data_IF_139334074253
#
_entry.id   IF_139334074253
#
_cell.length_a   1.000
_cell.length_b   1.000
_cell.length_c   1.000
_cell.angle_alpha   90.00
_cell.angle_beta   90.00
_cell.angle_gamma   90.00
#
_symmetry.space_group_name_H-M   'P 1'
#
loop_
_entity.id
_entity.type
_entity.pdbx_description
1 polymer ?
#
# COMPACT_ATOMS: atom_id res chain seq x y z
N UNK A 1 8.22 5.28 20.35
CA UNK A 1 8.12 4.96 18.72
C UNK A 1 7.94 3.37 18.63
N UNK A 2 7.28 3.19 18.04
CA UNK A 2 6.67 1.84 17.35
C UNK A 2 6.97 1.21 15.56
N UNK A 3 7.09 0.19 15.58
CA UNK A 3 7.39 0.26 14.34
C UNK A 3 6.21 -1.41 13.81
N UNK A 4 6.13 -1.12 12.56
CA UNK A 4 5.02 -2.14 12.42
C UNK A 4 5.56 -2.68 10.61
N UNK A 5 5.21 -3.79 10.26
CA UNK A 5 5.48 -4.19 8.67
C UNK A 5 3.89 -4.62 8.21
N UNK A 6 3.94 -4.35 6.98
CA UNK A 6 2.90 -4.56 6.21
C UNK A 6 3.44 -5.66 4.69
N UNK A 7 2.36 -6.49 4.60
CA UNK A 7 2.84 -7.22 3.27
C UNK A 7 1.64 -7.12 2.43
N UNK A 8 1.56 -6.95 1.21
CA UNK A 8 0.31 -7.18 0.55
C UNK A 8 0.64 -7.93 -0.99
N UNK A 9 -0.11 -8.92 -1.55
CA UNK A 9 -0.21 -9.53 -3.01
C UNK A 9 -1.34 -9.60 -3.67
N UNK A 10 -1.60 -9.09 -4.82
CA UNK A 10 -2.83 -9.12 -5.76
C UNK A 10 -2.03 -9.84 -7.08
N UNK A 11 -2.89 -10.98 -8.00
CA UNK A 11 -2.53 -11.55 -9.11
C UNK A 11 -3.20 -10.32 -9.92
N UNK A 12 -2.40 -10.37 -11.04
CA UNK A 12 -3.01 -9.65 -12.59
C UNK A 12 -4.40 -9.90 -12.72
N UNK A 13 -4.90 -8.87 -13.62
CA UNK A 13 -6.28 -9.34 -13.85
C UNK A 13 -5.92 -8.23 -15.60
N UNK A 14 -6.77 -8.61 -16.35
CA UNK A 14 -7.40 -8.14 -18.08
C UNK A 14 -8.66 -7.17 -17.67
N UNK A 15 -8.14 -5.66 -18.06
CA UNK A 15 -9.14 -4.61 -17.84
C UNK A 15 -9.51 -3.95 -16.89
N UNK A 16 -8.61 -4.19 -16.14
CA UNK A 16 -8.47 -3.06 -14.59
C UNK A 16 -7.22 -2.54 -14.45
N UNK A 17 -7.21 -1.41 -14.03
CA UNK A 17 -5.72 -0.21 -13.72
C UNK A 17 -4.51 -0.67 -13.29
N UNK A 18 -3.75 -0.71 -13.34
CA UNK A 18 -2.76 -0.65 -12.48
C UNK A 18 -2.52 0.40 -11.20
N UNK A 19 -2.64 0.27 -10.22
CA UNK A 19 -2.84 1.59 -9.18
C UNK A 19 -2.04 0.91 -8.47
N UNK A 20 -0.53 2.28 -7.94
CA UNK A 20 -0.37 1.53 -7.11
C UNK A 20 0.34 3.33 -6.56
N UNK A 21 -0.22 3.40 -4.77
CA UNK A 21 -0.04 4.89 -4.32
C UNK A 21 -1.02 5.89 -4.37
N UNK A 22 -2.04 5.37 -5.31
CA UNK A 22 -3.09 6.46 -5.71
C UNK A 22 -2.68 6.76 -6.92
N UNK A 23 -1.89 6.60 -7.54
CA UNK A 23 -1.08 6.55 -9.17
C UNK A 23 -1.60 5.58 -9.86
N UNK A 24 -2.32 5.86 -11.29
CA UNK A 24 -2.45 5.45 -12.36
C UNK A 24 -1.43 4.57 -12.87
N UNK A 25 -0.74 3.85 -13.13
CA UNK A 25 0.36 3.47 -14.14
C UNK A 25 0.00 2.71 -15.48
N UNK A 26 0.34 3.74 -16.36
CA UNK A 26 -0.13 2.82 -17.93
C UNK A 26 -0.04 1.56 -17.63
N UNK A 27 -0.47 0.93 -18.92
CA UNK A 27 -0.55 -0.67 -18.84
C UNK A 27 -1.47 -1.47 -19.89
N UNK A 28 -1.19 -2.67 -20.29
CA UNK A 28 -2.28 -3.62 -20.82
C UNK A 28 -3.46 -4.46 -19.40
N UNK A 29 -3.02 -4.25 -18.11
CA UNK A 29 -3.07 -4.97 -17.36
C UNK A 29 -3.17 -4.46 -15.85
N UNK A 30 -4.02 -4.03 -14.93
CA UNK A 30 -3.86 -4.14 -13.36
C UNK A 30 -3.93 -5.21 -12.44
N UNK A 31 -4.30 -4.71 -10.90
CA UNK A 31 -4.16 -6.10 -10.43
C UNK A 31 -5.64 -6.75 -9.97
N UNK A 32 -6.09 -7.71 -9.49
CA UNK A 32 -7.37 -8.20 -9.11
C UNK A 32 -7.44 -7.71 -7.42
N UNK A 33 -8.63 -7.46 -7.10
CA UNK A 33 -9.23 -7.46 -5.99
C UNK A 33 -10.31 -7.10 -5.30
N UNK A 34 -11.00 -6.89 -4.31
CA UNK A 34 -12.17 -6.41 -3.89
C UNK A 34 -12.22 -5.00 -4.15
N UNK A 35 -11.01 -3.95 -3.94
CA UNK A 35 -11.13 -2.49 -4.11
C UNK A 35 -10.56 -2.44 -5.49
N UNK A 36 -9.39 -1.03 -4.89
CA UNK A 36 -8.71 -0.66 -6.32
C UNK A 36 -7.31 -1.82 -6.49
N UNK A 37 -7.03 -2.82 -5.74
CA UNK A 37 -6.12 -3.00 -5.82
C UNK A 37 -4.59 -2.71 -5.89
N UNK A 38 -4.40 -1.56 -5.14
CA UNK A 38 -3.62 -1.15 -4.64
C UNK A 38 -2.85 -1.43 -3.71
N UNK A 39 -1.57 -2.53 -4.24
CA UNK A 39 -1.03 -3.44 -3.26
C UNK A 39 0.18 -2.42 -2.79
N UNK A 40 0.42 -1.29 -3.25
CA UNK A 40 1.65 -0.54 -2.27
C UNK A 40 0.97 0.37 -0.89
N UNK A 41 -0.13 0.96 -1.30
CA UNK A 41 -1.32 1.50 -0.43
C UNK A 41 -2.05 0.01 0.83
N UNK A 42 -2.08 -0.74 0.17
CA UNK A 42 -2.87 -1.97 1.09
C UNK A 42 -1.71 -2.02 2.15
N UNK A 43 -0.13 -2.67 1.65
CA UNK A 43 0.91 -2.85 2.58
C UNK A 43 1.60 -1.99 3.12
N UNK A 44 1.22 -0.72 3.43
CA UNK A 44 1.10 0.32 4.18
C UNK A 44 -0.01 0.80 4.94
N UNK A 45 -1.23 0.44 4.80
CA UNK A 45 -1.96 0.50 5.33
C UNK A 45 -1.86 -0.50 6.83
N UNK A 46 -1.59 -2.02 6.59
CA UNK A 46 -1.51 -2.91 7.28
C UNK A 46 -0.32 -2.33 8.27
N UNK A 47 1.00 -2.05 7.46
CA UNK A 47 2.05 -1.92 8.56
C UNK A 47 1.42 -0.83 9.49
N UNK A 48 0.97 0.72 9.40
CA UNK A 48 0.33 1.27 10.25
C UNK A 48 -0.53 1.18 11.34
N UNK A 49 -1.32 -0.05 10.95
CA UNK A 49 -2.39 -0.83 11.71
C UNK A 49 -1.54 -1.32 12.50
N UNK A 50 -0.20 -2.06 12.35
CA UNK A 50 0.49 -3.03 13.54
C UNK A 50 1.27 -2.14 14.25
N UNK A 51 1.92 -1.26 13.52
CA UNK A 51 2.65 -0.15 14.60
C UNK A 51 1.12 0.40 15.45
N UNK A 52 0.45 0.52 15.22
CA UNK A 52 -0.56 1.24 16.22
C UNK A 52 -1.14 0.13 17.15
N UNK A 53 -0.85 -1.20 16.78
CA UNK A 53 -1.49 -2.48 17.48
C UNK A 53 -3.04 -1.79 17.81
N UNK A 54 -3.33 -2.08 16.07
CA UNK A 54 -5.25 -2.07 15.78
C UNK A 54 -5.28 -3.26 15.03
N UNK A 55 -4.26 -3.98 14.66
CA UNK A 55 -4.87 -5.23 13.85
C UNK A 55 -4.30 -5.52 12.58
N UNK A 56 -4.97 -5.73 11.59
CA UNK A 56 -4.84 -5.65 10.22
C UNK A 56 -5.73 -5.39 9.16
N UNK A 57 -5.51 -4.87 8.03
CA UNK A 57 -6.76 -4.53 6.96
C UNK A 57 -7.83 -5.01 7.23
N UNK A 58 -8.18 -6.12 7.07
CA UNK A 58 -9.03 -7.48 7.16
C UNK A 58 -10.32 -6.92 7.82
N UNK A 59 -9.63 -7.16 9.31
CA UNK A 59 -10.64 -6.42 10.16
C UNK A 59 -11.33 -5.01 10.36
N UNK A 60 -10.48 -4.36 9.53
CA UNK A 60 -11.09 -2.94 9.70
C UNK A 60 -12.17 -2.74 8.16
N UNK A 61 -11.66 -3.71 7.25
CA UNK A 61 -12.22 -3.14 5.95
C UNK A 61 -12.49 -4.89 4.94
N UNK A 62 -13.32 -5.32 5.62
CA UNK A 62 -13.45 -6.90 5.54
C UNK A 62 -14.16 -6.54 3.67
N UNK A 63 -13.20 -7.41 3.15
CA UNK A 63 -14.28 -7.68 1.51
C UNK A 63 -15.22 -8.26 1.32
N UNK A 64 -15.93 -8.75 2.50
CA UNK A 64 -17.13 -8.93 2.16
C UNK A 64 -18.00 -7.86 2.46
N UNK A 65 -17.80 -6.99 3.30
CA UNK A 65 -18.64 -5.45 2.99
C UNK A 65 -18.32 -4.53 2.01
N UNK A 66 -19.83 -5.03 1.21
CA UNK A 66 -20.14 -4.23 -0.14
C UNK A 66 -19.54 -2.45 -0.18
N UNK A 67 -20.04 -1.68 1.39
CA UNK A 67 -19.03 -0.39 1.04
C UNK A 67 -17.58 -0.43 1.28
N UNK A 68 -16.93 -1.28 0.92
CA UNK A 68 -15.56 -1.18 0.51
C UNK A 68 -15.07 -1.81 -0.84
N UNK A 69 -16.00 -2.48 -1.56
CA UNK A 69 -16.07 -2.51 -3.02
C UNK A 69 -15.78 -1.04 -3.86
N UNK A 70 -15.33 -1.92 -4.67
CA UNK A 70 -14.02 -0.65 -5.77
C UNK A 70 -13.65 0.77 -4.81
N UNK A 71 -13.67 0.54 -3.57
CA UNK A 71 -12.89 1.28 -2.80
C UNK A 71 -11.53 2.13 -3.00
N UNK A 72 -11.33 3.59 -2.57
CA UNK A 72 -10.28 4.14 -3.25
C UNK A 72 -9.15 4.05 -2.10
N UNK A 73 -8.34 3.09 -2.46
CA UNK A 73 -7.27 2.91 -0.92
C UNK A 73 -6.43 4.22 -0.45
N UNK A 74 -6.68 5.41 -1.08
CA UNK A 74 -6.12 6.55 -0.38
C UNK A 74 -7.07 7.43 0.57
N UNK A 75 -8.25 6.66 0.25
CA UNK A 75 -9.56 6.69 1.17
C UNK A 75 -9.35 6.01 2.90
N UNK A 76 -8.95 4.59 2.17
CA UNK A 76 -8.51 3.62 3.36
C UNK A 76 -7.64 4.30 3.91
N UNK A 77 -6.48 4.44 3.54
CA UNK A 77 -5.15 5.29 4.01
C UNK A 77 -5.29 6.41 5.09
N UNK A 78 -5.92 7.32 4.34
CA UNK A 78 -6.73 8.60 5.67
C UNK A 78 -7.33 7.82 6.66
N UNK A 79 -8.55 7.00 6.28
CA UNK A 79 -9.37 6.79 7.41
C UNK A 79 -8.33 5.88 8.23
N UNK A 80 -7.31 4.97 8.44
CA UNK A 80 -6.29 4.41 9.08
C UNK A 80 -5.34 5.67 9.73
N UNK A 81 -5.27 6.29 9.33
CA UNK A 81 -4.73 7.54 9.92
C UNK A 81 -5.33 8.60 11.18
N UNK A 82 -6.64 8.82 10.41
CA UNK A 82 -7.40 8.85 11.88
C UNK A 82 -7.66 8.30 12.42
N UNK A 83 -7.49 7.16 12.80
CA UNK A 83 -7.36 5.65 13.56
C UNK A 83 -6.06 5.89 14.65
N UNK A 84 -5.04 5.81 13.88
CA UNK A 84 -3.94 6.20 14.38
C UNK A 84 -3.35 7.12 15.07
N UNK A 85 -4.55 8.56 14.89
CA UNK A 85 -3.86 9.48 15.25
C UNK A 85 -5.00 9.32 17.01
N UNK A 86 -5.96 9.30 16.89
CA UNK A 86 -6.71 8.99 18.16
C UNK A 86 -6.61 7.68 18.96
N UNK A 87 -5.52 7.15 19.01
CA UNK A 87 -4.56 6.22 19.29
C UNK A 87 -3.81 6.76 19.76
N UNK A 88 -2.72 7.84 19.51
CA UNK A 88 -2.20 8.80 20.16
C UNK A 88 -0.83 9.13 19.21
N UNK A 89 -0.49 8.01 18.41
CA UNK A 89 0.21 8.29 17.50
C UNK A 89 0.38 9.05 16.21
N UNK A 90 1.82 9.32 15.54
CA UNK A 90 1.90 10.14 14.74
C UNK A 90 2.89 9.50 13.69
N UNK A 91 3.07 9.41 12.45
CA UNK A 91 3.63 8.69 11.69
C UNK A 91 5.10 9.69 11.47
N UNK A 92 6.03 8.60 11.58
CA UNK A 92 7.50 9.33 11.35
C UNK A 92 8.17 9.00 10.49
N UNK A 93 7.86 8.01 9.36
CA UNK A 93 8.63 7.76 8.17
C UNK A 93 7.94 5.82 7.95
N UNK A 94 7.95 6.24 6.82
CA UNK A 94 7.04 4.84 5.92
C UNK A 94 8.00 4.50 4.84
N UNK A 95 9.06 3.20 4.64
CA UNK A 95 9.93 2.71 3.69
C UNK A 95 9.19 1.70 3.25
N UNK A 96 8.75 1.45 1.72
CA UNK A 96 7.76 0.64 1.36
C UNK A 96 8.78 0.51 -0.30
N UNK A 97 8.26 -1.18 -0.35
CA UNK A 97 8.82 -1.62 -1.45
C UNK A 97 7.98 -2.22 -2.64
N UNK A 98 8.18 -1.98 -3.81
CA UNK A 98 7.19 -3.11 -4.60
C UNK A 98 8.14 -3.82 -5.52
N UNK A 99 7.36 -5.23 -5.14
CA UNK A 99 8.20 -6.06 -6.10
C UNK A 99 7.12 -6.36 -6.74
N UNK A 100 7.24 -6.20 -8.66
CA UNK A 100 6.55 -6.23 -9.97
C UNK A 100 7.54 -6.48 -11.03
N UNK A 101 7.41 -7.50 -12.05
CA UNK A 101 8.13 -7.51 -12.52
C UNK A 101 8.09 -6.77 -14.08
N UNK A 102 6.71 -6.50 -14.85
CA UNK A 102 6.47 -5.44 -16.03
C UNK A 102 4.72 -4.60 -15.09
N UNK A 103 5.22 -3.52 -15.51
CA UNK A 103 6.16 -2.51 -15.76
C UNK A 103 7.54 -2.05 -15.36
N UNK A 104 8.07 -1.36 -15.77
CA UNK A 104 8.77 -0.72 -14.88
C UNK A 104 8.33 0.54 -14.31
N UNK A 105 8.54 0.65 -12.92
CA UNK A 105 8.00 1.34 -11.81
C UNK A 105 8.71 2.83 -12.11
N UNK A 106 10.06 2.83 -12.36
CA UNK A 106 11.13 3.93 -12.17
C UNK A 106 11.12 5.27 -12.38
N UNK A 107 9.91 5.22 -13.65
CA UNK A 107 9.34 6.66 -14.30
C UNK A 107 8.46 7.27 -13.64
N UNK A 108 7.49 6.72 -12.90
CA UNK A 108 6.69 6.45 -11.93
C UNK A 108 6.77 7.29 -10.31
N UNK A 109 8.32 6.80 -10.14
CA UNK A 109 8.37 6.90 -8.83
C UNK A 109 8.25 8.37 -8.20
N UNK A 110 8.41 9.49 -8.65
CA UNK A 110 8.28 10.81 -8.01
C UNK A 110 6.43 11.07 -7.67
N UNK A 111 5.76 10.74 -8.96
CA UNK A 111 4.41 10.46 -8.58
C UNK A 111 3.95 10.00 -7.47
N UNK A 112 4.76 8.71 -7.65
CA UNK A 112 3.66 7.68 -6.66
C UNK A 112 3.94 8.00 -4.90
N UNK A 113 5.65 8.59 -5.37
CA UNK A 113 5.73 9.17 -3.66
C UNK A 113 4.98 10.45 -3.25
N UNK A 114 5.15 11.28 -4.55
CA UNK A 114 4.52 12.80 -3.97
C UNK A 114 3.26 12.21 -3.37
N UNK A 115 2.11 11.54 -4.14
CA UNK A 115 1.07 11.35 -4.06
C UNK A 115 0.27 10.53 -2.44
N UNK A 116 1.46 9.68 -1.94
CA UNK A 116 1.61 8.92 -0.77
C UNK A 116 1.66 10.36 0.51
N UNK A 117 3.20 10.92 0.25
CA UNK A 117 3.56 12.06 0.95
C UNK A 117 2.51 13.03 1.07
N UNK A 118 1.45 13.78 0.08
CA UNK A 118 0.04 14.00 0.92
C UNK A 118 -0.35 13.58 2.15
N UNK A 119 -0.64 12.50 2.46
CA UNK A 119 -1.03 11.90 3.55
C UNK A 119 -0.25 11.52 4.60
N UNK A 120 1.22 10.78 4.46
CA UNK A 120 2.08 10.38 5.03
C UNK A 120 2.90 11.39 6.14
N UNK A 121 3.24 12.50 5.01
CA UNK A 121 4.57 13.00 5.10
C UNK A 121 5.45 12.85 4.97
N UNK A 122 6.49 11.89 5.63
CA UNK A 122 7.72 11.13 5.27
C UNK A 122 7.45 9.93 4.46
N UNK A 123 8.15 9.60 3.37
CA UNK A 123 7.51 8.53 2.70
C UNK A 123 8.70 7.94 1.70
N UNK A 124 9.42 6.23 1.91
CA UNK A 124 10.14 6.11 0.72
C UNK A 124 9.57 5.18 -0.24
N UNK A 125 9.66 5.47 -1.50
CA UNK A 125 9.20 4.07 -2.28
C UNK A 125 10.30 3.52 -3.33
N UNK A 126 10.90 2.67 -3.11
CA UNK A 126 11.53 1.65 -4.00
C UNK A 126 10.99 0.25 -4.85
N UNK A 127 11.66 0.01 -5.70
CA UNK A 127 10.84 -0.76 -6.69
C UNK A 127 11.95 -1.99 -7.46
N UNK A 128 11.82 -3.21 -6.85
CA UNK A 128 12.46 -4.40 -7.51
C UNK A 128 11.74 -5.53 -8.49
N UNK A 129 12.15 -6.47 -8.92
CA UNK A 129 11.73 -7.44 -9.87
C UNK A 129 11.47 -8.55 -8.87
N UNK A 130 11.43 -9.68 -9.59
CA UNK A 130 11.36 -11.00 -9.13
C UNK A 130 12.37 -11.67 -10.06
N UNK A 131 13.31 -10.83 -10.89
CA UNK A 131 14.43 -11.50 -11.51
C UNK A 131 14.11 -12.78 -12.33
N UNK A 132 12.63 -13.04 -12.52
CA UNK A 132 12.39 -13.86 -13.31
C UNK A 132 12.02 -15.36 -12.89
N UNK A 133 12.22 -15.28 -11.20
CA UNK A 133 11.58 -16.12 -10.44
C UNK A 133 10.55 -16.46 -9.41
N UNK A 134 9.76 -17.35 -9.13
CA UNK A 134 8.64 -17.11 -8.73
C UNK A 134 7.67 -16.58 -9.19
N UNK A 135 6.65 -16.01 -8.59
CA UNK A 135 4.84 -15.73 -8.90
C UNK A 135 4.90 -14.03 -9.47
N UNK A 136 6.36 -13.25 -8.96
CA UNK A 136 5.86 -12.13 -9.47
C UNK A 136 7.14 -12.33 -10.72
N UNK A 137 8.35 -13.22 -10.82
CA UNK A 137 9.24 -13.75 -12.23
C UNK A 137 8.32 -13.83 -13.32
N UNK A 138 7.32 -15.15 -12.75
CA UNK A 138 6.55 -15.54 -14.07
C UNK A 138 4.90 -14.48 -14.25
N UNK A 139 5.20 -13.27 -13.83
CA UNK A 139 3.93 -12.57 -14.04
C UNK A 139 2.33 -12.53 -13.79
N UNK A 140 2.93 -13.04 -12.55
CA UNK A 140 1.23 -13.97 -12.27
C UNK A 140 0.61 -12.80 -11.13
N UNK A 141 1.25 -12.20 -10.43
CA UNK A 141 0.98 -10.64 -9.60
C UNK A 141 1.95 -9.94 -9.01
N UNK A 142 2.13 -9.46 -8.26
CA UNK A 142 2.71 -8.19 -7.22
C UNK A 142 3.09 -8.26 -5.99
N UNK A 143 3.67 -7.75 -5.42
CA UNK A 143 3.33 -7.92 -3.88
C UNK A 143 4.50 -6.48 -3.54
N UNK A 144 4.21 -5.95 -2.04
CA UNK A 144 4.60 -5.14 -1.63
C UNK A 144 4.54 -5.00 -0.45
N UNK A 145 5.63 -4.78 0.16
CA UNK A 145 6.41 -4.69 1.69
C UNK A 145 6.09 -3.31 2.02
N UNK A 146 6.36 -3.09 3.33
CA UNK A 146 6.19 -1.52 4.10
C UNK A 146 6.74 -1.69 5.14
N UNK A 147 7.55 -0.91 6.06
CA UNK A 147 7.92 -0.58 7.28
C UNK A 147 7.14 0.75 7.99
N UNK A 148 6.38 1.26 8.39
CA UNK A 148 5.93 2.07 8.84
C UNK A 148 6.51 2.32 10.59
N UNK A 149 6.81 3.51 10.93
CA UNK A 149 7.59 3.98 12.19
C UNK A 149 6.43 5.01 12.47
N UNK A 150 6.38 5.02 14.14
CA UNK A 150 5.08 5.77 14.81
C UNK A 150 6.09 6.81 16.07
N UNK A 151 5.74 7.48 15.85
CA UNK A 151 6.39 8.55 17.52
C UNK A 151 4.43 8.64 18.37
N UNK A 152 5.02 9.29 19.59
CA UNK A 152 3.59 9.36 20.37
C UNK A 152 3.34 10.64 20.17
N UNK A 153 2.44 11.41 20.01
CA UNK A 153 2.10 12.83 19.80
C UNK A 153 2.22 13.06 20.62
N UNK A 154 2.98 14.25 21.56
CA UNK A 154 3.45 14.89 22.09
C UNK A 154 2.24 15.37 22.83
N UNK A 155 2.63 15.91 24.22
CA UNK A 155 1.27 16.49 25.41
C UNK A 155 1.09 17.91 24.78
#
# INVERSE_FOLDING_TARGET
MRTGIGIDTHRFADGRPLILGGVEIPGERGLAGHSDADVLTHAIVDALLGAAGLGDIGQHFPDTDEQWRDADSLALLRAVLERVTAEGWAVDHVDATVVLERPKLAPHRNAIRDSLAAALGSVNVKFTTGEKMGFVGREEGAAALAVATLEPIGP
#
